data_IF_450903949504
#
_entry.id   IF_450903949504
#
_cell.length_a   1.000
_cell.length_b   1.000
_cell.length_c   1.000
_cell.angle_alpha   90.00
_cell.angle_beta   90.00
_cell.angle_gamma   90.00
#
_symmetry.space_group_name_H-M   'P 1'
#
loop_
_entity.id
_entity.type
_entity.pdbx_description
1 polymer ?
#
# COMPACT_ATOMS: atom_id res chain seq x y z
N UNK A 1 -10.04 -20.62 -2.65
CA UNK A 1 -10.85 -19.55 -2.69
C UNK A 1 -9.70 -19.09 -3.77
N UNK A 2 -10.43 -17.85 -4.55
CA UNK A 2 -9.37 -17.11 -5.60
C UNK A 2 -8.57 -16.19 -4.60
N UNK A 3 -7.82 -15.55 -5.10
CA UNK A 3 -7.40 -13.65 -4.37
C UNK A 3 -8.54 -13.66 -4.89
N UNK A 4 -8.74 -11.97 -4.01
CA UNK A 4 -9.46 -10.62 -4.39
C UNK A 4 -8.79 -9.90 -5.52
N UNK A 5 -9.19 -9.27 -6.61
CA UNK A 5 -8.57 -8.32 -7.44
C UNK A 5 -9.70 -7.21 -7.40
N UNK A 6 -8.46 -5.92 -7.96
CA UNK A 6 -9.35 -4.85 -8.00
C UNK A 6 -10.43 -4.86 -9.26
N UNK A 7 -11.71 -3.92 -8.57
CA UNK A 7 -12.48 -3.52 -9.67
C UNK A 7 -12.64 -2.44 -10.32
N UNK A 8 -11.39 -1.90 -9.89
CA UNK A 8 -11.49 -0.81 -10.06
C UNK A 8 -10.44 -0.47 -11.90
N UNK A 9 -10.62 0.67 -12.63
CA UNK A 9 -10.49 1.26 -13.92
C UNK A 9 -9.61 2.55 -13.82
N UNK A 10 -8.51 2.49 -14.49
CA UNK A 10 -7.60 3.95 -14.42
C UNK A 10 -7.62 3.83 -16.68
N UNK A 11 -7.67 5.21 -16.58
CA UNK A 11 -7.81 5.67 -18.15
C UNK A 11 -6.08 5.88 -18.50
N UNK A 12 -5.33 6.22 -17.50
CA UNK A 12 -3.84 6.55 -17.18
C UNK A 12 -3.20 5.13 -16.59
N UNK A 13 -1.29 5.16 -16.54
CA UNK A 13 -0.88 4.52 -15.61
C UNK A 13 0.77 5.03 -15.65
N UNK A 14 1.04 4.73 -14.85
CA UNK A 14 2.40 5.07 -14.87
C UNK A 14 3.41 3.68 -15.01
N UNK A 15 4.18 3.74 -15.73
CA UNK A 15 4.67 2.16 -16.44
C UNK A 15 3.32 1.28 -16.56
N UNK A 16 3.60 0.44 -16.12
CA UNK A 16 2.19 -1.06 -15.54
C UNK A 16 1.54 -0.82 -14.68
N UNK A 17 1.45 0.51 -14.08
CA UNK A 17 0.58 1.03 -12.89
C UNK A 17 -0.56 1.46 -12.94
N UNK A 18 -1.99 1.08 -12.63
CA UNK A 18 -2.77 1.99 -12.71
C UNK A 18 -2.40 3.67 -12.37
N UNK A 19 -2.80 4.30 -12.71
CA UNK A 19 -2.97 5.64 -12.25
C UNK A 19 -4.69 5.95 -11.26
N UNK A 20 -4.28 4.76 -10.69
CA UNK A 20 -6.18 5.02 -9.78
C UNK A 20 -6.47 6.54 -9.08
N UNK A 21 -7.80 6.74 -9.17
CA UNK A 21 -7.94 8.12 -8.62
C UNK A 21 -8.10 7.94 -7.01
N UNK A 22 -7.52 8.89 -6.06
CA UNK A 22 -7.75 8.46 -4.40
C UNK A 22 -8.24 10.01 -3.77
N UNK A 23 -9.40 9.53 -2.69
CA UNK A 23 -9.59 10.63 -2.23
C UNK A 23 -8.57 11.22 -1.06
N UNK A 24 -7.73 11.93 -1.31
CA UNK A 24 -6.32 12.47 -0.33
C UNK A 24 -6.40 13.96 -0.10
N UNK A 25 -6.20 14.78 0.66
CA UNK A 25 -5.49 15.73 0.94
C UNK A 25 -4.12 15.77 0.32
N UNK A 26 -3.35 14.52 0.45
CA UNK A 26 -1.62 14.56 -0.07
C UNK A 26 -1.26 15.21 -1.41
N UNK A 27 -0.05 15.89 -1.40
CA UNK A 27 -0.10 16.01 -3.07
C UNK A 27 0.44 14.72 -3.36
N UNK A 28 0.41 14.76 -5.09
CA UNK A 28 0.58 13.71 -5.77
C UNK A 28 -0.03 14.06 -6.90
N UNK A 29 0.34 12.60 -7.95
CA UNK A 29 -0.50 12.95 -9.62
C UNK A 29 -1.49 11.77 -9.56
N UNK A 30 -1.91 11.45 -8.23
CA UNK A 30 -3.36 10.85 -8.28
C UNK A 30 -4.16 11.40 -8.55
N UNK A 31 -5.67 11.27 -9.65
CA UNK A 31 -6.72 11.94 -10.02
C UNK A 31 -7.24 12.16 -8.90
N UNK A 32 -8.30 13.00 -9.20
CA UNK A 32 -9.13 12.83 -7.34
C UNK A 32 -10.05 12.14 -7.60
N UNK A 33 -9.93 11.34 -6.05
CA UNK A 33 -11.13 10.52 -6.00
C UNK A 33 -12.50 10.33 -6.38
N UNK A 34 -13.38 9.41 -6.46
CA UNK A 34 -14.79 9.63 -6.83
C UNK A 34 -15.65 9.93 -5.57
N UNK A 35 -16.42 11.30 -6.05
CA UNK A 35 -17.43 11.75 -5.25
C UNK A 35 -17.94 10.54 -4.02
N UNK A 36 -18.44 9.85 -4.71
CA UNK A 36 -19.10 8.74 -3.80
C UNK A 36 -18.47 7.49 -4.63
N UNK A 37 -18.16 6.68 -3.37
CA UNK A 37 -17.92 4.95 -3.71
C UNK A 37 -16.21 4.70 -3.34
N UNK A 38 -15.62 3.35 -2.87
CA UNK A 38 -14.13 3.20 -2.69
C UNK A 38 -13.62 3.70 -3.27
N UNK A 39 -12.40 3.99 -3.02
CA UNK A 39 -11.42 4.03 -3.92
C UNK A 39 -10.10 3.02 -3.77
N UNK A 40 -8.82 2.89 -4.14
CA UNK A 40 -7.93 1.51 -4.65
C UNK A 40 -7.15 1.57 -3.07
N UNK A 41 -7.29 2.63 -2.05
CA UNK A 41 -7.24 2.12 -0.71
C UNK A 41 -7.80 1.56 -0.17
N UNK A 42 -9.29 2.00 0.18
CA UNK A 42 -10.43 1.27 0.65
C UNK A 42 -10.37 -0.54 0.09
N UNK A 43 -10.17 -0.73 -0.71
CA UNK A 43 -10.35 -1.68 -1.59
C UNK A 43 -9.01 -2.52 -1.27
N UNK A 44 -7.45 -1.83 -1.11
CA UNK A 44 -7.12 -2.48 -0.44
C UNK A 44 -7.45 -3.14 1.25
N UNK A 45 -7.57 -2.59 1.59
CA UNK A 45 -8.06 -2.34 3.00
C UNK A 45 -8.98 -3.32 3.24
N UNK A 46 -9.76 -3.42 2.76
CA UNK A 46 -11.11 -4.40 2.59
C UNK A 46 -10.43 -5.54 2.48
N UNK A 47 -9.77 -6.24 1.39
CA UNK A 47 -9.44 -7.33 0.83
C UNK A 47 -8.10 -7.85 1.47
N UNK A 48 -7.38 -6.77 2.49
CA UNK A 48 -6.05 -7.21 3.10
C UNK A 48 -6.28 -8.07 4.02
N UNK A 49 -6.96 -8.77 4.72
CA UNK A 49 -7.03 -9.65 5.80
C UNK A 49 -7.44 -10.90 5.06
N UNK A 50 -7.80 -11.16 3.96
CA UNK A 50 -8.08 -12.12 2.76
C UNK A 50 -6.80 -12.65 2.14
N UNK A 51 -6.32 -11.36 1.14
CA UNK A 51 -5.81 -11.37 0.57
C UNK A 51 -4.08 -11.64 0.79
N UNK A 52 -3.91 -11.68 2.43
CA UNK A 52 -2.48 -11.62 2.94
C UNK A 52 -2.14 -13.30 3.30
N UNK A 53 -3.31 -13.92 2.70
CA UNK A 53 -2.72 -15.25 2.85
C UNK A 53 -2.15 -16.32 1.66
N UNK A 54 -2.02 -15.14 0.76
CA UNK A 54 -2.13 -15.35 -0.80
C UNK A 54 -0.67 -16.21 -0.74
N UNK A 55 0.55 -17.02 -1.40
CA UNK A 55 1.06 -17.22 -1.73
C UNK A 55 1.42 -16.86 -3.78
N UNK A 56 0.32 -17.34 -4.68
CA UNK A 56 0.08 -16.96 -5.93
C UNK A 56 -0.74 -15.56 -6.34
N UNK A 57 -0.69 -15.02 -6.93
CA UNK A 57 -1.40 -14.30 -7.55
C UNK A 57 -1.40 -13.58 -8.72
N UNK A 58 -2.42 -13.97 -9.43
CA UNK A 58 -2.57 -13.78 -10.95
C UNK A 58 -2.77 -12.58 -11.33
N UNK A 59 -2.20 -11.40 -11.95
CA UNK A 59 -2.77 -10.16 -12.52
C UNK A 59 -3.43 -10.64 -13.31
N UNK A 60 -4.55 -9.90 -13.08
CA UNK A 60 -5.39 -9.65 -14.28
C UNK A 60 -5.54 -8.20 -14.76
N UNK A 61 -4.79 -7.31 -14.50
CA UNK A 61 -5.20 -6.01 -14.91
C UNK A 61 -4.21 -5.06 -14.26
N UNK A 62 -3.84 -3.90 -14.71
CA UNK A 62 -3.00 -2.89 -14.53
C UNK A 62 -3.49 -2.14 -12.69
N UNK A 63 -4.64 -2.18 -12.20
CA UNK A 63 -5.31 -1.92 -10.89
C UNK A 63 -4.58 -2.99 -9.75
N UNK A 64 -4.49 -4.37 -10.31
CA UNK A 64 -4.06 -5.43 -9.49
C UNK A 64 -2.62 -5.05 -9.08
N UNK A 65 -1.90 -4.49 -9.69
CA UNK A 65 -0.84 -3.81 -9.22
C UNK A 65 -0.18 -2.85 -8.31
N UNK A 66 -1.60 -1.84 -8.59
CA UNK A 66 -1.67 -0.85 -7.39
C UNK A 66 -2.13 -1.70 -6.00
N UNK A 67 -3.14 -2.51 -5.83
CA UNK A 67 -3.61 -3.26 -4.74
C UNK A 67 -2.34 -4.50 -4.21
N UNK A 68 -1.86 -5.20 -5.45
CA UNK A 68 -0.75 -6.07 -4.88
C UNK A 68 0.50 -5.16 -3.68
N UNK A 69 0.81 -4.02 -4.32
CA UNK A 69 1.72 -3.02 -3.55
C UNK A 69 1.27 -2.50 -2.68
N UNK A 70 -0.32 -1.99 -2.38
CA UNK A 70 -0.88 -1.54 -0.87
C UNK A 70 -0.92 -2.77 -0.05
N UNK A 71 -1.18 -3.59 -0.30
CA UNK A 71 -1.36 -5.47 0.55
C UNK A 71 -0.48 -5.47 0.62
N UNK A 72 0.99 -5.05 0.39
CA UNK A 72 2.42 -5.49 1.05
C UNK A 72 3.08 -3.81 2.01
N UNK A 73 2.25 -2.98 2.02
CA UNK A 73 2.26 -1.88 2.47
C UNK A 73 1.70 -1.93 3.52
N UNK A 74 0.29 -2.10 3.69
CA UNK A 74 -0.03 -2.78 4.77
C UNK A 74 0.69 -3.53 5.63
N UNK A 75 1.32 -4.72 5.41
CA UNK A 75 2.34 -5.01 6.19
C UNK A 75 3.66 -4.33 7.07
N UNK A 76 3.78 -3.68 5.88
CA UNK A 76 5.06 -3.04 6.41
C UNK A 76 4.87 -2.20 7.65
N UNK A 77 3.31 -1.46 7.61
CA UNK A 77 2.69 -0.54 8.41
C UNK A 77 2.37 -1.22 9.56
N UNK A 78 1.69 -2.48 9.79
CA UNK A 78 1.31 -3.40 10.88
C UNK A 78 3.02 -3.56 11.77
N UNK A 79 4.08 -3.66 11.05
CA UNK A 79 5.36 -4.68 11.69
C UNK A 79 5.59 -2.97 12.03
N UNK A 80 5.89 -1.81 11.93
CA UNK A 80 5.91 -0.49 12.41
C UNK A 80 4.77 -0.88 13.79
N UNK A 81 3.35 -0.47 13.69
CA UNK A 81 2.80 0.06 14.41
C UNK A 81 2.51 -1.23 15.67
N UNK A 82 3.43 -2.50 15.47
CA UNK A 82 3.58 -3.52 16.72
C UNK A 82 4.16 -2.64 17.96
N UNK A 83 4.87 -1.73 17.89
CA UNK A 83 5.77 -0.90 18.67
C UNK A 83 5.21 -0.18 19.31
N UNK A 84 4.54 0.63 18.59
CA UNK A 84 3.70 2.13 19.02
C UNK A 84 2.87 1.48 20.30
N UNK A 85 2.44 2.51 20.90
CA UNK A 85 1.84 2.68 22.69
C UNK A 85 0.53 3.79 22.24
N UNK A 86 0.62 4.43 21.41
CA UNK A 86 -0.29 5.18 21.35
C UNK A 86 -0.85 5.94 19.68
N UNK A 87 -1.69 6.31 19.50
CA UNK A 87 -2.02 6.46 17.98
C UNK A 87 -1.74 7.76 17.76
N UNK A 88 -1.53 8.97 18.02
CA UNK A 88 -1.25 10.04 18.02
C UNK A 88 0.57 9.68 17.73
N UNK A 89 1.04 8.86 18.27
CA UNK A 89 2.36 8.37 17.55
C UNK A 89 2.49 7.59 16.72
N UNK A 90 1.61 7.05 16.65
CA UNK A 90 1.40 5.95 15.32
C UNK A 90 0.98 6.89 14.27
N UNK A 91 0.67 7.70 14.17
CA UNK A 91 0.22 8.85 12.84
C UNK A 91 1.46 9.78 12.58
N UNK A 92 2.04 9.96 13.42
CA UNK A 92 3.90 10.24 12.93
C UNK A 92 4.62 9.04 12.86
N UNK A 93 4.23 8.29 13.33
CA UNK A 93 5.50 7.13 12.23
C UNK A 93 5.23 6.56 11.13
N UNK A 94 3.68 6.54 10.78
CA UNK A 94 3.19 6.11 9.37
C UNK A 94 3.40 6.99 8.33
N UNK A 95 3.40 8.87 8.43
CA UNK A 95 3.72 9.80 8.03
C UNK A 95 5.48 9.18 7.47
N UNK A 96 7.11 9.23 9.06
CA UNK A 96 7.81 8.84 8.69
C UNK A 96 7.91 7.78 7.65
N UNK A 97 7.16 6.69 7.59
CA UNK A 97 7.91 5.30 6.98
C UNK A 97 6.68 5.97 5.87
N UNK A 98 5.77 6.09 5.30
CA UNK A 98 5.65 6.93 4.12
C UNK A 98 6.61 7.97 3.17
N UNK A 99 7.50 8.67 3.96
CA UNK A 99 8.59 9.59 3.30
C UNK A 99 9.80 8.35 3.35
N UNK A 100 10.26 7.50 4.22
CA UNK A 100 11.04 6.79 4.03
C UNK A 100 11.39 6.29 2.89
N UNK A 101 13.00 5.97 2.37
CA UNK A 101 13.53 5.81 1.09
C UNK A 101 13.19 4.49 0.88
N UNK A 102 12.37 4.42 -0.32
CA UNK A 102 11.81 3.19 -0.88
C UNK A 102 12.30 2.68 -2.67
N UNK A 103 12.56 1.97 -2.73
CA UNK A 103 12.51 1.19 -3.65
C UNK A 103 11.40 1.16 -4.98
N UNK A 104 11.63 1.84 -6.02
CA UNK A 104 10.82 1.30 -7.42
C UNK A 104 10.82 0.33 -8.39
N UNK A 105 10.33 -0.13 -8.73
CA UNK A 105 10.12 -1.22 -9.92
C UNK A 105 11.43 -0.45 -11.02
N UNK A 106 12.55 -1.75 -11.14
CA UNK A 106 13.80 -1.45 -11.58
C UNK A 106 14.37 -2.09 -10.48
N UNK A 107 14.69 -1.36 -9.45
CA UNK A 107 15.66 -1.11 -8.26
C UNK A 107 15.95 -2.66 -7.99
N UNK A 108 17.17 -3.02 -7.92
CA UNK A 108 17.56 -4.33 -7.20
C UNK A 108 16.84 -4.78 -5.69
N UNK A 109 16.58 -4.24 -5.28
CA UNK A 109 15.84 -4.16 -3.82
C UNK A 109 14.38 -4.18 -3.93
N UNK A 110 13.82 -4.16 -5.09
CA UNK A 110 12.38 -4.08 -5.15
C UNK A 110 11.85 -5.88 -5.41
N UNK A 111 11.24 -6.35 -4.39
CA UNK A 111 10.86 -7.68 -4.54
C UNK A 111 9.67 -8.33 -5.61
N UNK A 112 9.04 -7.30 -6.67
CA UNK A 112 8.29 -7.36 -7.52
C UNK A 112 8.59 -6.92 -8.69
N UNK A 113 10.39 -7.02 -9.01
CA UNK A 113 11.26 -6.72 -10.37
C UNK A 113 10.53 -7.57 -11.76
N UNK A 114 10.59 -8.63 -11.41
CA UNK A 114 9.68 -9.09 -12.63
C UNK A 114 8.08 -9.68 -12.90
N UNK A 115 7.37 -8.94 -12.39
CA UNK A 115 6.10 -8.34 -12.17
C UNK A 115 5.81 -6.94 -12.96
N UNK A 116 6.79 -5.80 -13.05
CA UNK A 116 6.58 -4.19 -12.69
C UNK A 116 7.53 -3.79 -13.33
N UNK A 117 6.88 -3.01 -15.15
CA UNK A 117 7.60 -2.49 -15.68
C UNK A 117 8.77 -0.99 -14.95
N UNK A 118 10.28 -0.99 -14.71
CA UNK A 118 10.58 0.06 -14.94
C UNK A 118 10.36 1.29 -15.39
N UNK A 119 10.23 2.64 -14.15
CA UNK A 119 10.42 3.47 -15.12
C UNK A 119 11.25 3.44 -16.51
N UNK A 120 10.34 4.57 -17.90
CA UNK A 120 11.10 4.33 -19.12
C UNK A 120 12.41 5.54 -18.66
N UNK A 121 11.87 6.96 -17.96
CA UNK A 121 12.89 7.73 -18.18
C UNK A 121 12.88 8.80 -16.41
N UNK A 122 13.87 9.44 -16.25
CA UNK A 122 13.46 9.75 -14.76
C UNK A 122 12.64 10.82 -14.59
N UNK A 123 11.44 11.63 -15.47
CA UNK A 123 10.46 11.88 -15.16
C UNK A 123 9.19 10.62 -14.67
N UNK A 124 9.17 10.06 -15.53
CA UNK A 124 8.24 8.58 -15.03
C UNK A 124 9.14 8.30 -13.84
N UNK A 125 10.24 8.22 -13.44
CA UNK A 125 10.73 7.48 -11.71
C UNK A 125 9.99 8.62 -10.94
N UNK A 126 10.33 10.05 -11.04
CA UNK A 126 10.21 11.07 -10.48
C UNK A 126 8.45 10.80 -10.39
N UNK A 127 7.65 10.49 -11.11
CA UNK A 127 6.02 10.78 -11.30
C UNK A 127 5.81 9.23 -10.53
N UNK A 128 6.21 8.20 -10.25
CA UNK A 128 5.84 6.92 -9.88
C UNK A 128 6.62 6.97 -8.30
N UNK A 129 7.47 7.95 -8.23
CA UNK A 129 8.00 7.89 -6.54
C UNK A 129 6.82 8.86 -6.15
N UNK A 130 6.21 10.25 -6.51
CA UNK A 130 5.44 10.94 -6.39
C UNK A 130 3.87 10.05 -6.28
N UNK A 131 3.61 9.16 -7.11
CA UNK A 131 2.17 8.54 -6.71
C UNK A 131 2.62 7.53 -5.79
N UNK A 132 3.42 6.50 -5.78
CA UNK A 132 3.47 5.82 -4.64
C UNK A 132 3.62 6.50 -3.27
N UNK A 133 4.32 7.76 -2.90
CA UNK A 133 4.58 8.07 -1.72
C UNK A 133 3.12 8.74 -1.69
N UNK A 134 2.32 9.55 -2.23
CA UNK A 134 0.62 9.61 -2.30
C UNK A 134 -0.09 8.82 -1.75
N UNK A 135 0.02 6.94 -1.76
CA UNK A 135 -0.29 6.09 -1.65
C UNK A 135 -0.24 6.07 -0.50
N UNK A 136 1.39 5.51 -0.45
CA UNK A 136 1.68 5.41 1.27
C UNK A 136 1.33 6.44 2.12
N UNK A 137 1.35 7.37 2.21
CA UNK A 137 0.49 8.74 3.08
C UNK A 137 -0.76 8.23 3.44
N UNK A 138 -1.46 8.14 2.54
CA UNK A 138 -2.87 8.51 2.75
C UNK A 138 -3.66 6.90 3.21
N UNK A 139 -2.93 5.92 2.87
CA UNK A 139 -2.99 4.80 3.24
C UNK A 139 -2.77 4.09 5.03
N UNK A 140 -1.49 5.06 5.53
CA UNK A 140 -1.10 4.71 6.65
C UNK A 140 -1.75 5.39 7.29
N UNK A 141 -2.28 6.49 6.84
CA UNK A 141 -3.16 7.56 7.69
C UNK A 141 -4.47 6.58 7.72
N UNK A 142 -5.73 6.12 7.02
CA UNK A 142 -6.39 5.49 6.93
C UNK A 142 -6.03 4.19 7.74
N UNK A 143 -5.56 3.94 7.93
CA UNK A 143 -4.66 2.44 8.43
C UNK A 143 -5.32 2.62 10.02
N UNK A 144 -4.62 3.06 10.51
CA UNK A 144 -3.92 3.67 11.95
C UNK A 144 -5.39 4.14 12.65
N UNK A 145 -6.43 4.41 11.67
CA UNK A 145 -7.92 4.48 12.25
C UNK A 145 -8.95 3.34 11.78
N UNK A 146 -7.76 2.37 11.48
CA UNK A 146 -8.87 1.16 11.49
C UNK A 146 -8.06 -0.03 12.72
N UNK A 147 -6.95 0.60 12.53
CA UNK A 147 -5.86 -0.40 13.81
C UNK A 147 -6.26 0.00 15.19
N UNK A 148 -6.36 1.29 15.17
CA UNK A 148 -6.45 1.33 16.94
C UNK A 148 -8.51 1.58 17.11
N UNK A 149 -8.49 1.41 18.34
CA UNK A 149 -9.46 1.40 19.16
C UNK A 149 -9.75 2.67 19.34
N UNK A 150 -10.56 3.27 19.19
CA UNK A 150 -11.11 4.81 19.65
C UNK A 150 -11.50 4.77 21.54
N UNK A 151 -11.61 3.68 22.42
CA UNK A 151 -11.58 3.92 23.71
C UNK A 151 -10.34 3.86 24.61
N UNK A 152 -9.55 2.88 23.39
CA UNK A 152 -8.75 2.04 24.70
C UNK A 152 -7.26 2.61 23.86
N UNK A 153 -7.13 3.21 22.67
CA UNK A 153 -6.29 3.55 22.25
C UNK A 153 -4.95 2.94 21.67
N UNK A 154 -5.12 1.62 21.65
CA UNK A 154 -4.47 0.55 21.52
C UNK A 154 -4.60 -0.64 19.88
N UNK A 155 -3.62 -0.93 19.71
CA UNK A 155 -3.40 -1.30 18.65
C UNK A 155 -4.52 -2.70 18.55
N UNK A 156 -5.50 -2.83 17.59
CA UNK A 156 -6.34 -3.81 17.61
C UNK A 156 -5.53 -5.40 17.69
N UNK A 157 -5.95 -6.12 18.17
CA UNK A 157 -5.21 -7.32 18.04
C UNK A 157 -5.55 -8.57 16.60
N UNK A 158 -6.76 -7.76 16.04
CA UNK A 158 -7.29 -8.76 15.19
C UNK A 158 -6.91 -7.48 13.68
N UNK A 159 -5.80 -7.20 13.92
CA UNK A 159 -4.94 -6.09 13.11
C UNK A 159 -3.45 -6.89 13.41
N UNK A 160 -2.80 -6.97 14.25
CA UNK A 160 -1.99 -7.12 14.78
C UNK A 160 -1.45 -9.06 14.58
N UNK A 161 -2.78 -9.25 14.58
CA UNK A 161 -1.83 -11.12 14.00
C UNK A 161 -1.69 -11.24 12.71
N UNK A 162 -1.78 -10.36 12.10
CA UNK A 162 -1.12 -10.32 10.22
C UNK A 162 0.16 -10.34 10.66
N UNK A 163 0.92 -9.01 11.44
CA UNK A 163 2.07 -8.62 11.31
C UNK A 163 3.48 -9.50 10.55
N UNK A 164 3.39 -10.72 11.29
CA UNK A 164 3.97 -12.27 10.48
C UNK A 164 3.79 -12.99 8.99
N UNK A 165 2.41 -11.79 8.91
CA UNK A 165 2.26 -12.69 7.16
C UNK A 165 2.53 -11.95 6.21
N UNK A 166 3.49 -13.08 5.45
CA UNK A 166 3.59 -12.29 3.77
C UNK A 166 2.98 -12.43 2.67
N UNK A 167 2.05 -11.74 1.95
CA UNK A 167 1.69 -11.72 0.47
C UNK A 167 2.70 -12.40 0.01
N UNK A 168 2.34 -13.15 -1.12
CA UNK A 168 2.79 -13.98 -1.79
C UNK A 168 4.32 -14.06 -1.54
N UNK A 169 4.80 -14.07 -0.46
CA UNK A 169 6.05 -14.62 0.14
C UNK A 169 7.46 -13.34 0.10
N UNK A 170 6.43 -11.98 0.16
CA UNK A 170 7.59 -10.67 -0.34
C UNK A 170 7.04 -9.68 0.63
N UNK A 171 8.13 -8.87 0.65
CA UNK A 171 8.36 -8.15 1.63
C UNK A 171 9.15 -6.58 1.24
N UNK A 172 8.33 -5.50 1.17
CA UNK A 172 8.92 -4.37 0.65
C UNK A 172 10.26 -3.76 1.40
N UNK A 173 10.16 -4.14 2.68
CA UNK A 173 11.16 -4.44 3.78
C UNK A 173 12.26 -5.29 3.43
N UNK A 174 13.52 -5.03 2.82
CA UNK A 174 14.44 -6.32 3.06
C UNK A 174 14.43 -6.96 4.20
N UNK A 175 15.19 -7.89 3.92
CA UNK A 175 15.53 -9.03 5.44
C UNK A 175 16.16 -8.17 6.57
N UNK A 176 15.43 -8.08 7.63
CA UNK A 176 15.66 -7.40 9.26
C UNK A 176 15.61 -5.95 9.34
N UNK A 177 14.22 -5.49 8.76
CA UNK A 177 14.04 -4.11 8.79
C UNK A 177 12.64 -4.24 9.35
#
# INVERSE_FOLDING_TARGET
>A
MPAYHSSLEASLSIGNMALLPVNTNFKGPAPPGPQSGPDIIDEALYYFKANVFFKTYEIKSEADRVLIYLTLYITECLKKLQKVQGKEQAKKDMKNLAISNFDLPGDARFPLNAMYQKPSSKQDADQMRAYLLQLRQELGQRLVEKVFDPQTERPSKWWMCFVKRKFMDKSLSGPGQ
#
